data_IF_973066660515
#
_entry.id   IF_973066660515
#
_cell.length_a   1.000
_cell.length_b   1.000
_cell.length_c   1.000
_cell.angle_alpha   90.00
_cell.angle_beta   90.00
_cell.angle_gamma   90.00
#
_symmetry.space_group_name_H-M   'P 1'
#
loop_
_entity.id
_entity.type
_entity.pdbx_description
1 polymer ?
#
# COMPACT_ATOMS: atom_id res chain seq x y z
N UNK A 1 18.91 -6.22 -8.10
CA UNK A 1 18.88 -5.01 -7.40
C UNK A 1 18.64 -4.86 -5.83
N UNK A 2 19.02 -4.12 -4.94
CA UNK A 2 18.02 -3.44 -3.65
C UNK A 2 16.90 -3.39 -3.76
N UNK A 3 15.85 -3.90 -2.87
CA UNK A 3 14.88 -3.33 -2.99
C UNK A 3 14.34 -1.85 -2.81
N UNK A 4 15.35 -0.67 -2.19
CA UNK A 4 15.16 0.65 -2.27
C UNK A 4 15.26 0.95 -3.76
N UNK A 5 16.39 0.66 -4.14
CA UNK A 5 16.55 0.68 -6.03
C UNK A 5 15.30 0.42 -6.52
N UNK A 6 14.55 -0.63 -6.35
CA UNK A 6 13.41 -1.04 -7.04
C UNK A 6 12.14 -0.29 -6.78
N UNK A 7 12.28 0.21 -5.24
CA UNK A 7 10.83 1.01 -4.99
C UNK A 7 11.34 2.52 -5.55
N UNK A 8 12.03 3.39 -5.67
CA UNK A 8 12.21 4.38 -6.82
C UNK A 8 12.07 4.12 -8.26
N UNK A 9 12.51 2.78 -8.89
CA UNK A 9 11.59 2.25 -10.14
C UNK A 9 10.44 2.57 -10.32
N UNK A 10 9.55 1.60 -9.51
CA UNK A 10 8.26 1.62 -9.64
C UNK A 10 7.79 3.18 -9.31
N UNK A 11 7.91 4.24 -8.29
CA UNK A 11 7.72 5.25 -8.06
C UNK A 11 7.92 6.62 -9.39
N UNK A 12 9.10 6.38 -9.31
CA UNK A 12 9.16 6.48 -11.02
C UNK A 12 8.45 6.61 -12.33
N UNK A 13 8.11 5.05 -12.10
CA UNK A 13 7.08 4.40 -13.17
C UNK A 13 5.86 5.11 -13.22
N UNK A 14 5.14 5.26 -11.29
CA UNK A 14 4.12 6.43 -11.05
C UNK A 14 3.75 7.86 -11.67
N UNK A 15 5.10 8.44 -11.53
CA UNK A 15 5.33 9.75 -11.34
C UNK A 15 4.59 9.87 -13.52
N UNK A 16 5.20 8.85 -13.97
CA UNK A 16 5.04 8.96 -15.72
C UNK A 16 4.00 8.51 -16.28
N UNK A 17 3.04 7.56 -15.06
CA UNK A 17 2.00 6.69 -15.82
C UNK A 17 0.77 7.33 -15.45
N UNK A 18 0.50 7.90 -14.28
CA UNK A 18 -0.84 8.37 -13.10
C UNK A 18 -0.60 9.71 -13.23
N UNK A 19 -1.62 10.77 -13.26
CA UNK A 19 -1.67 11.96 -13.48
C UNK A 19 -2.00 12.64 -11.96
N UNK A 20 -3.06 11.56 -11.37
CA UNK A 20 -3.26 11.94 -10.05
C UNK A 20 -3.51 10.69 -8.94
N UNK A 21 -2.35 10.32 -7.96
CA UNK A 21 -1.68 9.43 -7.40
C UNK A 21 -1.47 9.43 -5.98
N UNK A 22 -1.90 8.49 -5.00
CA UNK A 22 -1.15 8.67 -3.64
C UNK A 22 -0.09 7.79 -3.30
N UNK A 23 0.77 7.83 -2.99
CA UNK A 23 1.86 6.51 -2.84
C UNK A 23 2.55 6.47 -1.85
N UNK A 24 2.36 5.23 -0.91
CA UNK A 24 2.99 5.16 0.75
C UNK A 24 3.93 3.97 0.11
N UNK A 25 5.25 4.39 0.85
CA UNK A 25 6.25 3.11 1.39
C UNK A 25 5.85 2.63 2.82
N UNK A 26 6.04 1.22 2.80
CA UNK A 26 6.08 0.46 4.45
C UNK A 26 4.82 0.46 5.19
N UNK A 27 3.53 0.49 3.71
CA UNK A 27 2.23 0.81 4.55
C UNK A 27 1.54 -0.58 5.23
N UNK A 28 1.51 -0.26 6.79
CA UNK A 28 1.12 -1.28 7.81
C UNK A 28 -0.34 -1.49 7.98
N UNK A 29 -1.18 -2.66 7.61
CA UNK A 29 -2.04 -3.01 7.86
C UNK A 29 -2.61 -4.43 8.41
N UNK A 30 -3.40 -4.73 8.61
CA UNK A 30 -4.44 -5.95 9.09
C UNK A 30 -3.20 -5.72 10.94
N UNK A 31 -3.98 -4.72 11.98
CA UNK A 31 -3.76 -4.47 12.62
C UNK A 31 -1.83 -4.25 12.90
N UNK A 32 -1.32 -4.34 11.60
CA UNK A 32 -0.09 -3.75 11.75
C UNK A 32 0.88 -5.15 11.72
N UNK A 33 0.22 -6.68 11.11
CA UNK A 33 0.50 -7.98 11.34
C UNK A 33 1.42 -8.12 9.76
N UNK A 34 0.98 -7.24 9.11
CA UNK A 34 1.25 -6.69 7.69
C UNK A 34 1.51 -5.71 7.13
N UNK A 35 2.98 -5.51 6.06
CA UNK A 35 3.02 -3.86 5.51
C UNK A 35 3.60 -4.60 4.28
N UNK A 36 2.48 -3.49 3.42
CA UNK A 36 3.17 -3.69 2.00
C UNK A 36 4.27 -2.87 1.54
N UNK A 37 4.98 -3.36 0.74
CA UNK A 37 6.74 -2.12 0.57
C UNK A 37 5.96 -1.41 -0.08
N UNK A 38 5.41 -0.92 -1.31
CA UNK A 38 4.33 -0.22 -1.86
C UNK A 38 2.99 -0.13 -1.50
N UNK A 39 1.98 0.97 -1.25
CA UNK A 39 1.34 0.81 -1.86
C UNK A 39 0.49 2.23 -2.72
N UNK A 40 0.10 1.94 -4.24
CA UNK A 40 -0.57 3.18 -4.58
C UNK A 40 -2.13 3.26 -5.09
N UNK A 41 -2.34 4.45 -4.53
CA UNK A 41 -4.26 4.87 -4.67
C UNK A 41 -4.03 5.38 -5.88
N UNK A 42 -5.12 5.21 -6.51
CA UNK A 42 -5.56 5.57 -7.90
C UNK A 42 -6.75 5.31 -8.31
N UNK A 43 -7.20 6.84 -8.45
CA UNK A 43 -8.83 6.47 -8.95
C UNK A 43 -9.91 5.96 -7.48
N UNK A 44 -9.65 5.66 -6.01
CA UNK A 44 -10.22 5.53 -5.14
C UNK A 44 -9.93 3.54 -5.02
N UNK A 45 -8.97 3.05 -5.69
CA UNK A 45 -8.09 1.75 -5.64
C UNK A 45 -6.80 1.75 -5.49
N UNK A 46 -6.68 1.16 -4.81
CA UNK A 46 -5.54 0.91 -3.35
C UNK A 46 -5.01 -0.19 -4.10
N UNK A 47 -4.10 -0.18 -4.58
CA UNK A 47 -2.80 -1.61 -5.28
C UNK A 47 -1.92 -1.38 -4.45
N UNK A 48 -1.37 -3.01 -3.92
CA UNK A 48 0.10 -2.98 -3.24
C UNK A 48 1.00 -3.87 -4.48
N UNK A 49 2.07 -3.46 -3.80
CA UNK A 49 3.69 -3.98 -4.73
C UNK A 49 4.14 -4.24 -3.79
N UNK A 50 4.65 -6.14 -3.78
CA UNK A 50 5.04 -6.64 -3.32
C UNK A 50 6.60 -6.56 -4.18
N UNK A 51 7.56 -6.51 -3.38
CA UNK A 51 8.59 -7.18 -3.84
C UNK A 51 9.82 -8.12 -3.46
N UNK A 52 10.17 -8.90 -4.17
CA UNK A 52 10.83 -9.75 -4.32
C UNK A 52 11.99 -9.77 -4.88
N UNK A 53 12.84 -9.40 -4.97
CA UNK A 53 15.05 -9.19 -5.61
C UNK A 53 15.19 -10.79 -5.72
N UNK A 54 16.21 -10.39 -6.29
CA UNK A 54 16.88 -12.12 -7.05
C UNK A 54 17.07 -12.50 -5.98
N UNK A 55 17.62 -12.71 -4.62
CA UNK A 55 17.71 -13.25 -3.74
C UNK A 55 16.80 -13.82 -2.81
N UNK A 56 15.79 -13.21 -2.59
CA UNK A 56 14.58 -13.49 -1.50
C UNK A 56 13.61 -14.72 -2.16
N UNK A 57 13.49 -15.48 -1.09
CA UNK A 57 12.48 -17.17 -1.11
C UNK A 57 10.88 -16.32 -1.40
N UNK A 58 10.38 -17.19 -2.36
CA UNK A 58 9.10 -16.70 -2.43
C UNK A 58 7.79 -17.89 -1.48
N UNK A 59 8.52 -18.88 -0.72
CA UNK A 59 8.15 -19.69 0.63
C UNK A 59 6.46 -19.27 0.89
N UNK A 60 7.02 -18.07 1.60
CA UNK A 60 5.93 -16.85 2.24
C UNK A 60 5.22 -16.23 1.68
N UNK A 61 5.20 -16.14 0.17
CA UNK A 61 4.72 -15.21 -0.91
C UNK A 61 3.45 -14.97 -0.94
N UNK A 62 2.65 -16.87 -1.28
CA UNK A 62 0.86 -16.98 -1.38
C UNK A 62 0.47 -16.46 0.05
N UNK A 63 0.77 -16.64 1.53
CA UNK A 63 0.49 -16.75 2.66
C UNK A 63 0.54 -14.96 2.69
N UNK A 64 1.13 -14.07 2.30
CA UNK A 64 1.07 -12.37 2.18
C UNK A 64 0.40 -12.13 1.68
N UNK A 65 0.19 -12.59 0.21
CA UNK A 65 -1.14 -12.46 -1.00
C UNK A 65 -2.15 -12.77 -0.61
N UNK A 66 -2.80 -14.06 0.34
CA UNK A 66 -3.75 -13.75 0.77
C UNK A 66 -4.89 -12.99 1.70
N UNK A 67 -2.87 -12.21 2.53
CA UNK A 67 -4.13 -11.37 3.22
C UNK A 67 -3.94 -9.86 2.42
N UNK A 68 -3.36 -8.97 1.53
CA UNK A 68 -3.41 -8.43 0.41
C UNK A 68 -5.03 -8.52 -0.33
N UNK A 69 -5.06 -9.57 -0.62
CA UNK A 69 -6.54 -9.84 -0.92
C UNK A 69 -8.08 -9.68 -0.25
N UNK A 70 -7.27 -9.64 1.33
CA UNK A 70 -8.37 -9.25 1.90
C UNK A 70 -8.70 -7.15 2.31
N UNK A 71 -7.54 -6.52 1.61
CA UNK A 71 -7.64 -4.99 1.89
C UNK A 71 -7.48 -4.61 0.73
N UNK A 72 -6.16 -5.11 -0.17
CA UNK A 72 -6.19 -3.88 -1.46
C UNK A 72 -7.06 -4.51 -2.71
N UNK A 73 -7.89 -3.33 -3.44
CA UNK A 73 -8.16 -3.60 -4.82
C UNK A 73 -7.30 -4.74 -5.98
N UNK A 74 -6.23 -4.18 -5.49
CA UNK A 74 -5.11 -5.18 -6.67
C UNK A 74 -3.90 -5.15 -6.02
N UNK A 75 -3.08 -6.42 -6.32
CA UNK A 75 -1.87 -6.40 -5.87
C UNK A 75 -1.13 -6.95 -6.95
N UNK A 76 0.52 -6.61 -7.26
CA UNK A 76 1.47 -6.53 -7.79
C UNK A 76 2.40 -7.71 -6.93
N UNK A 77 3.10 -8.67 -7.72
CA UNK A 77 4.42 -8.86 -7.12
C UNK A 77 6.01 -8.49 -8.57
N UNK A 78 6.43 -7.71 -7.70
CA UNK A 78 7.85 -7.14 -8.24
C UNK A 78 8.85 -7.95 -8.08
N UNK A 79 9.31 -8.26 -9.30
CA UNK A 79 9.95 -9.65 -8.99
C UNK A 79 11.30 -9.38 -10.23
N UNK A 80 12.94 -10.36 -10.20
CA UNK A 80 13.56 -9.78 -11.10
C UNK A 80 13.64 -11.39 -12.01
N UNK A 81 14.40 -11.04 -13.07
CA UNK A 81 14.21 -12.93 -14.21
C UNK A 81 14.63 -13.89 -13.17
N UNK A 82 15.63 -13.85 -12.60
CA UNK A 82 15.87 -15.13 -11.40
C UNK A 82 14.63 -15.87 -10.67
N UNK A 83 13.86 -14.98 -9.88
CA UNK A 83 12.98 -15.64 -9.30
C UNK A 83 11.48 -15.80 -10.55
N UNK A 84 11.23 -14.80 -11.38
CA UNK A 84 10.04 -15.22 -12.03
C UNK A 84 9.34 -16.14 -12.21
N UNK A 85 10.10 -17.56 -12.37
CA UNK A 85 9.60 -18.76 -12.73
C UNK A 85 9.18 -19.15 -11.42
N UNK A 86 9.71 -18.83 -10.49
CA UNK A 86 9.00 -19.19 -9.14
C UNK A 86 7.80 -18.68 -8.24
N UNK A 87 7.62 -17.27 -8.68
CA UNK A 87 6.25 -16.17 -8.58
C UNK A 87 5.63 -16.71 -9.28
N UNK A 88 5.95 -17.01 -10.37
CA UNK A 88 4.47 -17.55 -11.22
C UNK A 88 3.69 -19.09 -11.12
N UNK A 89 4.92 -19.54 -10.31
CA UNK A 89 4.49 -20.88 -9.46
C UNK A 89 3.52 -20.63 -8.20
N UNK A 90 3.67 -20.14 -7.62
CA UNK A 90 3.68 -19.59 -5.94
C UNK A 90 2.26 -19.16 -5.88
N UNK A 91 2.14 -17.94 -7.53
CA UNK A 91 1.09 -16.98 -6.64
C UNK A 91 -0.47 -17.11 -7.46
N UNK A 92 -1.54 -16.87 -6.96
CA UNK A 92 -2.45 -17.09 -8.03
C UNK A 92 -2.91 -16.32 -9.17
N UNK A 93 -3.28 -16.55 -10.49
CA UNK A 93 -3.76 -16.12 -11.55
C UNK A 93 -4.19 -14.23 -11.45
N UNK A 94 -4.60 -14.42 -10.63
CA UNK A 94 -5.40 -12.73 -9.93
C UNK A 94 -4.62 -12.14 -9.51
N UNK A 95 -2.93 -12.18 -9.19
CA UNK A 95 -1.74 -11.26 -8.71
C UNK A 95 -1.40 -10.96 -10.35
N UNK A 96 -1.10 -9.38 -10.13
CA UNK A 96 -0.30 -9.12 -11.53
C UNK A 96 1.46 -9.22 -10.91
N UNK A 97 2.25 -9.09 -12.24
CA UNK A 97 3.60 -9.50 -12.23
C UNK A 97 4.12 -8.17 -12.64
N UNK A 98 5.01 -7.51 -12.37
CA UNK A 98 6.07 -6.66 -12.80
C UNK A 98 7.34 -7.40 -12.56
N UNK A 99 8.23 -7.47 -13.78
CA UNK A 99 9.39 -8.24 -14.07
C UNK A 99 10.04 -6.17 -13.96
N UNK A 100 11.46 -6.41 -13.22
CA UNK A 100 12.48 -5.43 -12.73
C UNK A 100 13.62 -5.83 -13.77
N UNK A 101 14.11 -5.66 -14.90
CA UNK A 101 15.24 -6.11 -15.49
C UNK A 101 15.83 -4.45 -15.95
N UNK A 102 17.18 -4.30 -16.15
CA UNK A 102 18.27 -3.45 -16.21
C UNK A 102 17.18 -2.09 -16.16
N UNK A 103 17.13 -2.12 -14.85
CA UNK A 103 16.48 -0.56 -14.93
C UNK A 103 15.25 -0.42 -15.66
N UNK A 104 14.52 -1.61 -15.81
CA UNK A 104 13.08 -1.13 -16.38
C UNK A 104 12.06 -2.15 -16.42
N UNK A 105 10.91 -1.78 -16.16
CA UNK A 105 9.58 -2.18 -15.67
C UNK A 105 9.27 -2.74 -16.36
N UNK A 106 8.86 -4.33 -16.69
CA UNK A 106 8.21 -5.05 -17.69
C UNK A 106 6.27 -5.55 -16.80
N UNK A 107 5.64 -5.09 -17.88
CA UNK A 107 4.24 -5.88 -17.13
C UNK A 107 3.99 -6.42 -17.63
N UNK A 108 4.56 -8.12 -17.00
CA UNK A 108 4.04 -9.54 -16.96
C UNK A 108 3.09 -10.13 -16.79
N UNK A 109 2.32 -9.70 -16.39
CA UNK A 109 0.73 -9.84 -15.45
C UNK A 109 -0.35 -9.11 -15.35
N UNK A 110 -1.57 -9.16 -15.70
CA UNK A 110 -2.47 -7.78 -14.67
C UNK A 110 -3.01 -8.37 -13.54
N UNK A 111 -3.24 -7.48 -12.66
CA UNK A 111 -3.91 -7.78 -11.60
C UNK A 111 -5.54 -8.25 -12.06
N UNK A 112 -6.30 -8.82 -11.56
CA UNK A 112 -7.62 -8.88 -11.42
C UNK A 112 -7.91 -7.77 -10.29
N UNK A 113 -8.93 -7.78 -10.27
CA UNK A 113 -9.43 -6.71 -8.85
C UNK A 113 -10.16 -7.49 -8.05
N UNK A 114 -9.83 -7.42 -6.73
CA UNK A 114 -9.65 -8.20 -5.27
C UNK A 114 -11.55 -7.17 -5.19
N UNK A 115 -12.25 -8.09 -4.82
CA UNK A 115 -13.76 -7.24 -4.40
C UNK A 115 -14.35 -8.08 -3.17
N UNK A 116 -13.74 -9.49 -2.64
CA UNK A 116 -13.76 -9.75 -1.71
C UNK A 116 -13.10 -9.33 -0.46
N UNK A 117 -12.75 -8.25 -0.28
CA UNK A 117 -12.01 -7.79 0.97
C UNK A 117 -13.09 -8.08 2.98
N UNK A 118 -12.16 -8.06 3.30
CA UNK A 118 -12.33 -8.53 4.83
C UNK A 118 -12.78 -7.24 5.73
N UNK A 119 -13.89 -6.82 6.02
CA UNK A 119 -14.78 -5.81 6.56
C UNK A 119 -13.36 -5.17 7.97
N UNK A 120 -13.22 -6.13 9.01
CA UNK A 120 -12.49 -5.81 9.67
C UNK A 120 -10.94 -5.60 9.71
N UNK A 121 -10.35 -6.49 8.67
CA UNK A 121 -9.28 -6.10 8.19
C UNK A 121 -9.25 -4.61 7.40
N UNK A 122 -9.88 -4.38 6.84
CA UNK A 122 -10.65 -2.76 6.33
C UNK A 122 -10.16 -1.35 7.42
N UNK A 123 -11.16 -1.73 8.92
CA UNK A 123 -10.99 -1.39 9.73
C UNK A 123 -9.80 -0.94 10.40
N UNK A 124 -9.36 -1.86 10.58
CA UNK A 124 -7.87 -2.56 11.27
C UNK A 124 -7.12 -1.44 11.06
N UNK A 125 -7.14 -1.18 10.06
CA UNK A 125 -6.27 0.18 9.40
C UNK A 125 -5.93 1.37 9.75
N UNK A 126 -7.38 1.41 10.10
CA UNK A 126 -7.87 3.07 10.51
C UNK A 126 -7.25 3.68 11.34
N UNK A 127 -6.72 4.62 12.02
CA UNK A 127 -6.60 4.92 13.62
C UNK A 127 -7.59 5.08 14.40
N UNK A 128 -7.38 4.93 15.96
CA UNK A 128 -8.04 4.52 16.79
C UNK A 128 -8.88 6.11 17.21
N UNK A 129 -8.66 6.66 16.79
CA UNK A 129 -8.81 8.13 17.26
C UNK A 129 -10.31 8.30 15.98
N UNK A 130 -10.18 8.10 14.83
CA UNK A 130 -11.41 7.09 13.76
C UNK A 130 -12.22 5.99 14.27
N UNK A 131 -11.59 5.24 14.51
CA UNK A 131 -12.82 4.46 15.18
C UNK A 131 -13.14 4.56 16.42
N UNK A 132 -12.92 5.59 17.11
CA UNK A 132 -13.71 6.16 18.41
C UNK A 132 -14.84 6.97 17.44
N UNK A 133 -14.28 7.78 17.10
CA UNK A 133 -15.57 8.72 15.91
C UNK A 133 -16.43 7.73 15.78
N UNK A 134 -16.79 6.48 15.15
CA UNK A 134 -17.32 5.78 14.29
C UNK A 134 -18.30 5.12 15.35
N UNK A 135 -17.59 5.16 16.52
CA UNK A 135 -18.27 4.30 17.85
C UNK A 135 -19.21 4.58 18.39
N UNK A 136 -19.22 6.49 18.45
CA UNK A 136 -20.50 6.68 19.41
C UNK A 136 -20.81 6.24 20.31
N UNK A 137 -19.84 6.81 21.67
CA UNK A 137 -20.33 6.46 22.89
C UNK A 137 -20.54 4.74 23.44
N UNK A 138 -20.04 4.06 22.47
CA UNK A 138 -19.84 2.94 22.99
C UNK A 138 -19.02 2.56 24.05
N UNK A 139 -18.82 1.83 25.23
CA UNK A 139 -17.23 1.80 26.32
C UNK A 139 -16.43 0.99 25.91
N UNK A 140 -16.20 0.86 24.53
CA UNK A 140 -14.86 -0.12 23.81
C UNK A 140 -13.62 0.63 24.26
N UNK A 141 -12.76 -0.33 24.74
CA UNK A 141 -11.52 -0.09 24.89
C UNK A 141 -10.32 0.02 24.40
N UNK A 142 -10.59 -0.79 23.72
CA UNK A 142 -9.51 -1.73 22.77
C UNK A 142 -9.41 -1.59 21.09
N UNK A 143 -8.45 -1.44 20.91
CA UNK A 143 -8.35 -1.11 19.18
C UNK A 143 -9.81 -2.23 18.03
N UNK A 144 -9.20 -3.96 18.64
CA UNK A 144 -9.76 -4.91 18.44
C UNK A 144 -11.05 -4.88 18.87
N UNK A 145 -11.95 -4.21 19.74
CA UNK A 145 -13.41 -4.18 19.82
C UNK A 145 -14.02 -3.10 19.30
N UNK A 146 -13.19 -2.40 18.97
CA UNK A 146 -13.51 -0.95 17.82
C UNK A 146 -13.67 -1.36 16.46
N UNK A 147 -12.48 -2.42 16.13
CA UNK A 147 -12.43 -2.65 15.00
C UNK A 147 -13.82 -3.54 14.51
N UNK A 148 -14.25 -4.35 15.52
CA UNK A 148 -15.44 -5.32 15.33
C UNK A 148 -16.55 -4.41 15.37
N UNK A 149 -16.75 -3.57 16.73
CA UNK A 149 -18.02 -2.84 16.43
C UNK A 149 -17.82 -2.06 14.97
N UNK A 150 -17.26 -1.13 14.33
CA UNK A 150 -17.07 -0.44 13.32
C UNK A 150 -17.23 -1.34 12.11
N UNK A 151 -16.80 -2.82 11.97
CA UNK A 151 -16.88 -3.85 11.18
C UNK A 151 -18.33 -4.13 10.93
N UNK A 152 -18.86 -4.88 12.06
CA UNK A 152 -20.20 -4.86 12.55
C UNK A 152 -21.51 -4.14 11.38
N UNK A 153 -21.15 -2.52 11.93
CA UNK A 153 -22.32 -1.68 11.66
C UNK A 153 -21.80 -0.58 10.45
N UNK A 154 -20.83 -1.07 9.68
CA UNK A 154 -20.90 -0.59 8.36
C UNK A 154 -20.37 -1.52 7.05
N UNK A 155 -21.40 -1.39 6.24
CA UNK A 155 -21.07 -1.84 4.74
C UNK A 155 -19.28 -1.89 4.46
N UNK A 156 -19.57 -2.93 3.41
CA UNK A 156 -17.92 -3.09 3.07
C UNK A 156 -17.49 -2.12 1.92
N UNK A 157 -18.13 -1.60 1.48
CA UNK A 157 -17.84 -0.01 0.83
C UNK A 157 -17.70 0.81 1.59
N UNK A 158 -18.60 1.45 2.37
CA UNK A 158 -18.48 2.36 3.15
C UNK A 158 -16.96 2.58 3.89
N UNK A 159 -16.60 0.98 3.93
CA UNK A 159 -15.21 0.89 4.98
C UNK A 159 -14.41 0.91 4.13
N UNK A 160 -14.35 0.51 2.83
CA UNK A 160 -13.64 0.35 1.55
C UNK A 160 -13.13 1.90 1.38
N UNK A 161 -14.46 2.77 1.44
CA UNK A 161 -13.91 4.15 1.23
C UNK A 161 -13.02 4.66 2.40
N UNK A 162 -13.52 4.41 3.15
CA UNK A 162 -13.05 5.24 5.37
C UNK A 162 -11.27 4.75 4.48
N UNK A 163 -10.82 3.68 4.84
CA UNK A 163 -9.56 3.25 4.57
C UNK A 163 -9.05 4.09 3.18
N UNK A 164 -9.23 3.60 2.42
CA UNK A 164 -8.52 4.78 1.31
C UNK A 164 -8.58 6.24 1.68
N UNK A 165 -9.47 6.52 2.19
CA UNK A 165 -9.47 8.17 3.08
C UNK A 165 -8.29 8.27 3.54
N UNK A 166 -8.78 7.47 4.29
CA UNK A 166 -7.43 7.33 5.59
C UNK A 166 -5.55 7.01 4.95
N UNK A 167 -5.82 6.29 4.43
CA UNK A 167 -4.60 6.18 3.34
C UNK A 167 -4.03 7.50 2.40
N UNK A 168 -4.99 8.23 1.98
CA UNK A 168 -4.96 9.51 1.03
C UNK A 168 -4.58 10.86 2.35
N UNK A 169 -5.12 10.69 3.70
CA UNK A 169 -4.99 11.58 4.78
C UNK A 169 -3.33 11.58 5.25
N UNK A 170 -3.36 10.31 4.87
CA UNK A 170 -1.48 9.81 5.49
C UNK A 170 -0.26 10.14 4.50
N UNK A 171 -0.74 9.64 3.28
CA UNK A 171 0.34 10.05 2.17
C UNK A 171 0.03 11.32 1.37
N UNK A 172 -1.03 11.11 1.27
CA UNK A 172 -1.45 12.25 -0.11
C UNK A 172 -0.90 13.60 -0.04
N UNK A 173 0.00 14.17 1.04
CA UNK A 173 0.60 15.41 1.76
C UNK A 173 2.04 15.14 0.96
N UNK A 174 2.81 14.04 1.20
CA UNK A 174 4.21 13.55 1.00
C UNK A 174 4.28 13.03 -0.58
N UNK A 175 3.17 12.48 -1.29
CA UNK A 175 2.98 12.35 -2.30
C UNK A 175 2.61 12.76 -3.64
N UNK A 176 1.98 14.53 -2.98
CA UNK A 176 1.95 15.76 -3.84
C UNK A 176 3.61 16.16 -3.90
N UNK A 177 3.81 16.26 -2.59
CA UNK A 177 5.31 17.50 -2.33
C UNK A 177 6.57 16.51 -3.42
N UNK A 178 6.61 15.47 -3.68
CA UNK A 178 7.48 13.94 -4.29
C UNK A 178 7.22 14.36 -5.68
N UNK A 179 5.85 14.74 -6.01
CA UNK A 179 5.31 15.22 -7.44
C UNK A 179 5.95 16.54 -8.02
N UNK A 180 5.36 17.45 -6.88
CA UNK A 180 5.96 19.01 -7.17
C UNK A 180 8.04 18.74 -7.70
N UNK A 181 8.36 18.33 -6.50
CA UNK A 181 10.18 18.59 -6.34
C UNK A 181 10.74 17.59 -7.20
N UNK A 182 10.27 16.55 -7.54
CA UNK A 182 11.06 15.35 -8.56
C UNK A 182 10.63 15.75 -9.34
N UNK A 183 12.35 16.02 -10.52
CA UNK A 183 12.34 15.93 -11.93
C UNK A 183 12.78 14.81 -12.71
N UNK A 184 11.99 13.85 -12.00
CA UNK A 184 12.03 12.14 -12.13
C UNK A 184 13.14 11.54 -11.80
N UNK A 185 14.27 12.69 -11.17
CA UNK A 185 15.71 12.01 -10.73
C UNK A 185 15.21 11.76 -9.13
N UNK A 186 14.96 10.17 -9.10
CA UNK A 186 14.37 9.79 -7.54
C UNK A 186 15.47 9.92 -6.83
N UNK A 187 15.65 10.00 -5.48
CA UNK A 187 16.92 10.16 -4.23
C UNK A 187 16.39 9.05 -3.11
N UNK A 188 17.31 8.76 -2.32
CA UNK A 188 16.60 7.43 -1.52
C UNK A 188 15.74 8.58 -0.27
N UNK A 189 16.19 9.36 -0.14
CA UNK A 189 14.82 10.43 0.90
C UNK A 189 13.53 10.68 0.06
N UNK A 190 13.39 10.83 -1.15
CA UNK A 190 12.32 10.65 -1.90
C UNK A 190 11.31 9.60 -1.22
N UNK A 191 11.96 8.57 -1.19
CA UNK A 191 11.43 7.57 -0.92
C UNK A 191 11.17 7.19 0.65
N UNK A 192 11.71 8.04 1.82
CA UNK A 192 11.81 7.57 2.96
C UNK A 192 10.78 8.71 3.15
N UNK A 193 10.41 9.94 2.53
CA UNK A 193 9.32 11.32 2.82
C UNK A 193 8.07 10.52 2.88
N UNK A 194 7.68 9.38 1.75
CA UNK A 194 6.44 8.63 1.73
C UNK A 194 6.41 7.24 2.33
N UNK A 195 7.48 7.17 3.32
CA UNK A 195 7.17 5.98 4.57
C UNK A 195 6.04 6.45 5.88
N UNK A 196 5.99 7.53 5.99
CA UNK A 196 5.12 7.90 7.46
C UNK A 196 4.32 8.82 6.90
N UNK A 197 3.26 9.19 8.09
CA UNK A 197 1.85 10.24 8.07
C UNK A 197 3.02 11.31 8.30
N UNK A 198 3.36 12.46 7.37
CA UNK A 198 3.86 13.89 7.19
C UNK A 198 3.29 14.52 8.72
N UNK A 199 4.10 15.08 9.44
CA UNK A 199 3.71 15.56 10.44
C UNK A 199 2.50 17.20 10.41
N UNK A 200 1.64 16.83 10.88
CA UNK A 200 0.45 17.70 10.44
C UNK A 200 0.66 18.93 11.91
N UNK A 201 1.59 19.30 11.77
CA UNK A 201 2.12 20.19 12.81
C UNK A 201 3.63 20.92 12.33
N UNK A 202 3.34 21.55 11.54
CA UNK A 202 5.00 22.18 10.58
C UNK A 202 5.30 23.52 11.36
N UNK A 203 5.98 23.56 12.68
CA UNK A 203 5.95 24.88 13.28
C UNK A 203 7.37 25.37 12.29
N UNK A 204 6.51 26.88 11.90
CA UNK A 204 7.83 27.21 11.28
C UNK A 204 8.71 27.53 12.45
N UNK A 205 10.15 27.26 11.85
CA UNK A 205 11.22 27.88 13.02
C UNK A 205 11.24 29.32 12.95
N UNK A 206 11.29 29.70 14.02
CA UNK A 206 11.66 30.86 14.66
C UNK A 206 12.86 31.62 14.24
N UNK A 207 12.95 31.97 13.46
CA UNK A 207 14.37 32.50 12.71
C UNK A 207 14.97 34.03 13.84
#
# INVERSE_FOLDING_TARGET
MTELEIKKLIVRYFLEKYENFVVGSEFSFQFGERRADLALLDDGYLTAFEIKGARDTVSRLNYQIESYKKFFDFCFVVCEPSNLAEVRATISRDVGIFLVENGKITHVRQSKQFKRHDKRVLASALSVQKLSALSKGSNLRSKHELCDYVSKNNTLESLRQLSRNDFNERYGVASKLLKQETTLHLTSDDIYTITKKAPSLLKRRIV
#
